data_IF_350249273181
#
_entry.id   IF_350249273181
#
_cell.length_a   1.000
_cell.length_b   1.000
_cell.length_c   1.000
_cell.angle_alpha   90.00
_cell.angle_beta   90.00
_cell.angle_gamma   90.00
#
_symmetry.space_group_name_H-M   'P 1'
#
loop_
_entity.id
_entity.type
_entity.pdbx_description
1 polymer ?
#
# COMPACT_ATOMS: atom_id res chain seq x y z
N UNK A 1 -24.95 -35.37 35.38
CA UNK A 1 -24.86 -36.14 36.95
C UNK A 1 -23.14 -36.18 36.87
N UNK A 2 -22.96 -35.53 38.15
CA UNK A 2 -21.98 -35.45 39.71
C UNK A 2 -20.87 -35.09 39.22
N UNK A 3 -20.01 -34.15 39.51
CA UNK A 3 -19.45 -33.30 41.10
C UNK A 3 -18.49 -34.53 41.59
N UNK A 4 -17.88 -33.60 41.95
CA UNK A 4 -16.60 -33.69 42.67
C UNK A 4 -15.07 -33.95 42.26
N UNK A 5 -13.72 -33.37 42.58
CA UNK A 5 -13.14 -33.64 44.15
C UNK A 5 -12.26 -32.72 44.13
N UNK A 6 -12.13 -31.48 44.60
CA UNK A 6 -11.43 -30.57 45.73
C UNK A 6 -10.04 -31.61 46.25
N UNK A 7 -8.87 -31.14 46.17
CA UNK A 7 -7.86 -30.94 47.39
C UNK A 7 -7.04 -29.89 47.48
N UNK A 8 -7.73 -28.87 48.61
CA UNK A 8 -6.35 -27.74 49.54
C UNK A 8 -5.47 -28.50 50.21
N UNK A 9 -4.40 -28.38 49.58
CA UNK A 9 -3.50 -28.69 50.53
C UNK A 9 -3.05 -27.12 50.76
N UNK A 10 -2.48 -26.49 52.05
CA UNK A 10 -1.55 -25.35 51.73
C UNK A 10 -0.52 -25.70 52.88
N UNK A 11 0.59 -24.93 53.55
CA UNK A 11 0.52 -23.39 53.88
C UNK A 11 2.32 -23.22 53.97
N UNK A 12 2.90 -22.22 53.54
CA UNK A 12 3.92 -21.38 53.62
C UNK A 12 5.44 -21.87 53.96
N UNK A 13 6.48 -21.18 53.54
CA UNK A 13 7.32 -20.31 52.64
C UNK A 13 8.68 -20.12 52.78
N UNK A 14 9.30 -19.51 51.94
CA UNK A 14 10.77 -19.55 51.73
C UNK A 14 11.03 -18.28 51.20
N UNK A 15 11.41 -17.57 52.11
CA UNK A 15 11.95 -16.03 51.50
C UNK A 15 13.19 -16.41 50.84
N UNK A 16 13.41 -15.84 49.63
CA UNK A 16 14.27 -16.01 48.47
C UNK A 16 14.07 -14.66 47.71
N UNK A 17 14.96 -13.65 47.93
CA UNK A 17 15.09 -12.49 47.48
C UNK A 17 15.94 -12.36 46.35
N UNK A 18 15.45 -11.63 45.12
CA UNK A 18 16.41 -11.42 44.26
C UNK A 18 15.66 -11.01 42.88
N UNK A 19 15.23 -9.72 42.44
CA UNK A 19 15.47 -8.96 41.39
C UNK A 19 14.58 -9.21 39.93
N UNK A 20 13.74 -8.00 39.97
CA UNK A 20 13.66 -7.67 38.84
C UNK A 20 11.92 -7.41 38.61
N UNK A 21 11.12 -6.75 37.75
CA UNK A 21 10.22 -6.56 37.40
C UNK A 21 10.15 -7.14 36.22
N UNK A 22 9.19 -8.52 36.03
CA UNK A 22 9.00 -9.08 34.26
C UNK A 22 8.17 -7.77 34.04
N UNK A 23 8.43 -7.04 32.85
CA UNK A 23 7.88 -6.15 32.32
C UNK A 23 6.78 -7.33 31.17
N UNK A 24 5.65 -7.18 31.33
CA UNK A 24 5.19 -7.69 29.90
C UNK A 24 5.23 -6.85 28.54
N UNK A 25 6.66 -6.87 27.80
CA UNK A 25 6.21 -6.36 26.73
C UNK A 25 5.20 -6.97 25.76
N UNK A 26 4.63 -5.94 25.82
CA UNK A 26 3.45 -6.00 24.44
C UNK A 26 4.00 -5.75 23.55
N UNK A 27 4.83 -6.50 22.06
CA UNK A 27 4.84 -6.33 21.02
C UNK A 27 3.59 -5.55 20.78
N UNK A 28 3.90 -4.56 20.74
CA UNK A 28 2.89 -3.44 19.18
C UNK A 28 3.19 -3.61 18.24
N UNK A 29 2.73 -4.44 17.36
CA UNK A 29 2.94 -5.04 15.74
C UNK A 29 2.74 -3.10 15.41
N UNK A 30 4.03 -2.26 15.16
CA UNK A 30 3.52 -1.11 14.27
C UNK A 30 3.11 -1.42 12.91
N UNK A 31 1.81 -1.66 12.76
CA UNK A 31 1.13 -1.56 11.22
C UNK A 31 1.69 -0.52 10.69
N UNK A 32 2.88 -1.17 9.59
CA UNK A 32 3.53 0.21 8.92
C UNK A 32 2.13 0.48 7.06
N UNK A 33 1.58 1.14 7.87
CA UNK A 33 0.89 2.23 7.01
C UNK A 33 1.60 2.44 5.58
N UNK A 34 0.96 2.73 4.62
CA UNK A 34 1.48 2.80 3.64
C UNK A 34 1.33 4.75 3.49
N UNK A 35 2.34 5.43 4.27
CA UNK A 35 2.78 7.08 4.31
C UNK A 35 3.39 7.42 3.31
N UNK A 36 2.96 8.89 2.74
CA UNK A 36 3.57 9.83 1.53
C UNK A 36 5.02 9.13 2.15
N UNK A 37 5.97 9.13 1.04
CA UNK A 37 7.06 8.32 1.48
C UNK A 37 8.27 9.55 1.64
N UNK A 38 8.68 9.77 2.68
CA UNK A 38 9.21 9.88 3.73
C UNK A 38 10.69 10.57 2.91
N UNK A 39 10.53 11.74 2.58
CA UNK A 39 11.64 12.41 1.83
C UNK A 39 11.47 13.04 0.74
N UNK A 40 9.98 12.61 -0.03
CA UNK A 40 9.36 13.24 -1.27
C UNK A 40 8.81 14.72 -0.77
N UNK A 41 9.37 15.44 -1.99
CA UNK A 41 9.07 17.07 -1.66
C UNK A 41 7.96 17.46 -2.22
N UNK A 42 7.09 17.90 -0.95
CA UNK A 42 5.66 18.45 -1.73
C UNK A 42 5.97 19.59 -2.29
N UNK A 43 5.08 19.23 -2.97
CA UNK A 43 4.91 20.97 -4.13
C UNK A 43 3.54 21.49 -3.83
N UNK A 44 3.18 22.72 -4.28
CA UNK A 44 2.24 23.68 -4.29
C UNK A 44 1.38 22.98 -5.27
N UNK A 45 -0.04 22.99 -4.73
CA UNK A 45 -1.04 22.16 -5.80
C UNK A 45 -2.52 23.11 -5.64
N UNK A 46 -3.18 23.62 -6.67
CA UNK A 46 -4.00 24.41 -7.05
C UNK A 46 -4.87 23.82 -8.22
N UNK A 47 -6.04 24.54 -8.51
CA UNK A 47 -6.95 24.23 -9.35
C UNK A 47 -6.33 24.67 -10.49
N UNK A 48 -5.06 25.68 -11.14
CA UNK A 48 -4.70 25.74 -11.86
C UNK A 48 -3.37 25.04 -12.40
N UNK A 49 -3.04 24.41 -11.56
CA UNK A 49 -2.07 23.19 -11.40
C UNK A 49 -1.38 22.91 -12.86
N UNK A 50 -2.81 21.76 -12.64
CA UNK A 50 -2.68 20.64 -14.04
C UNK A 50 -3.05 21.24 -15.40
N UNK A 51 -4.20 22.56 -15.57
CA UNK A 51 -4.33 23.34 -16.65
C UNK A 51 -2.87 23.72 -17.03
N UNK A 52 -2.21 24.49 -16.57
CA UNK A 52 -0.70 25.06 -16.57
C UNK A 52 -0.01 23.90 -17.20
N UNK A 53 0.36 23.07 -16.64
CA UNK A 53 1.11 21.68 -16.88
C UNK A 53 0.71 21.39 -18.06
N UNK A 54 -0.17 21.00 -18.90
CA UNK A 54 -1.20 20.85 -19.99
C UNK A 54 -0.88 21.61 -21.11
N UNK A 55 -0.92 22.87 -20.49
CA UNK A 55 -0.15 24.24 -21.76
C UNK A 55 0.66 24.52 -21.69
N UNK A 56 1.98 24.04 -20.99
CA UNK A 56 2.98 24.10 -21.45
C UNK A 56 3.92 22.39 -22.01
N UNK A 57 3.17 21.22 -21.84
CA UNK A 57 3.48 20.41 -22.49
C UNK A 57 2.65 20.25 -23.92
N UNK A 58 1.64 20.89 -24.40
CA UNK A 58 1.00 21.06 -25.83
C UNK A 58 1.87 22.32 -26.48
N UNK A 59 3.09 22.90 -26.04
CA UNK A 59 3.95 23.79 -26.34
C UNK A 59 5.03 22.88 -27.41
N UNK A 60 5.57 21.73 -26.81
CA UNK A 60 6.68 21.25 -26.98
C UNK A 60 6.59 19.82 -27.54
N UNK A 61 7.41 18.94 -28.59
CA UNK A 61 7.34 18.01 -29.04
C UNK A 61 6.61 17.18 -28.07
N UNK A 62 5.66 15.77 -28.45
CA UNK A 62 5.26 14.84 -28.00
C UNK A 62 6.60 13.89 -27.76
N UNK A 63 6.63 13.71 -26.35
CA UNK A 63 7.82 12.72 -25.54
C UNK A 63 6.74 11.80 -24.86
N UNK A 64 7.07 9.97 -25.81
CA UNK A 64 6.25 8.88 -25.62
C UNK A 64 6.58 8.46 -23.75
N UNK A 65 5.81 8.53 -22.99
CA UNK A 65 5.94 7.83 -21.82
C UNK A 65 7.07 6.83 -21.44
N UNK A 66 7.28 6.65 -20.09
CA UNK A 66 8.52 5.40 -19.61
C UNK A 66 7.91 4.12 -19.69
N UNK A 67 8.33 2.96 -20.58
CA UNK A 67 7.83 1.95 -21.08
C UNK A 67 8.74 0.75 -20.59
N UNK A 68 10.11 1.43 -19.84
CA UNK A 68 11.32 0.54 -19.76
C UNK A 68 10.42 -0.20 -17.92
N UNK A 69 10.68 -1.85 -18.00
CA UNK A 69 10.04 -2.65 -16.84
C UNK A 69 11.71 -3.23 -16.16
N UNK A 70 12.42 -3.79 -15.36
CA UNK A 70 13.01 -4.67 -14.75
C UNK A 70 12.86 -5.80 -15.35
N UNK A 71 14.04 -6.60 -15.90
CA UNK A 71 13.68 -8.05 -16.37
C UNK A 71 12.67 -8.37 -15.94
N UNK A 72 12.82 -8.50 -14.83
CA UNK A 72 11.40 -9.63 -13.89
C UNK A 72 10.39 -9.50 -14.61
N UNK A 73 9.61 -7.87 -14.66
CA UNK A 73 8.23 -7.84 -14.85
C UNK A 73 8.25 -7.29 -16.58
N UNK A 74 9.34 -6.88 -16.93
CA UNK A 74 9.25 -7.58 -18.60
C UNK A 74 8.74 -8.41 -19.48
N UNK A 75 9.05 -10.09 -18.94
CA UNK A 75 8.79 -10.67 -19.97
C UNK A 75 7.37 -12.12 -18.71
N UNK A 76 6.41 -10.81 -18.08
CA UNK A 76 5.72 -11.67 -17.36
C UNK A 76 4.47 -11.95 -18.62
N UNK A 77 4.07 -13.34 -18.32
CA UNK A 77 2.99 -13.73 -18.84
C UNK A 77 1.98 -13.22 -18.89
N UNK A 78 0.61 -13.53 -18.61
CA UNK A 78 -1.05 -13.07 -18.43
C UNK A 78 -1.25 -14.26 -17.46
N UNK A 79 -0.87 -15.08 -17.07
CA UNK A 79 -0.39 -16.01 -16.08
C UNK A 79 0.12 -15.69 -14.83
N UNK A 80 1.44 -15.16 -15.13
CA UNK A 80 2.34 -14.34 -14.06
C UNK A 80 1.27 -13.07 -13.81
N UNK A 81 1.15 -11.95 -14.29
CA UNK A 81 0.83 -10.86 -14.24
C UNK A 81 -0.74 -11.14 -12.93
N UNK A 82 -1.42 -12.02 -13.64
CA UNK A 82 -3.10 -12.06 -12.49
C UNK A 82 -2.26 -12.77 -11.60
N UNK A 83 -1.17 -12.90 -10.90
CA UNK A 83 -0.38 -13.57 -9.54
C UNK A 83 -0.07 -12.59 -8.72
N UNK A 84 0.23 -11.24 -9.78
CA UNK A 84 0.43 -9.93 -9.09
C UNK A 84 -0.61 -8.97 -8.26
N UNK A 85 -1.13 -9.22 -7.35
CA UNK A 85 -2.35 -8.78 -6.60
C UNK A 85 -1.91 -7.56 -5.67
N UNK A 86 -2.51 -6.33 -5.50
CA UNK A 86 -2.56 -5.27 -4.64
C UNK A 86 -2.88 -6.16 -3.04
N UNK A 87 -2.33 -5.51 -2.19
CA UNK A 87 -2.23 -6.03 -0.64
C UNK A 87 -3.38 -4.93 -0.07
N UNK A 88 -4.76 -5.42 -0.03
CA UNK A 88 -5.61 -4.48 0.38
C UNK A 88 -5.22 -3.84 2.07
N UNK A 89 -4.46 -4.39 2.40
CA UNK A 89 -4.05 -3.96 4.15
C UNK A 89 -3.15 -2.58 3.67
N UNK A 90 -2.83 -2.21 2.45
CA UNK A 90 -1.81 -1.20 2.32
C UNK A 90 -2.57 -0.06 1.03
N UNK A 91 -3.90 -0.71 0.91
CA UNK A 91 -5.00 0.65 0.61
C UNK A 91 -4.33 2.20 1.15
N UNK A 92 -4.43 3.09 0.19
CA UNK A 92 -4.63 4.15 0.82
C UNK A 92 -5.54 4.55 1.50
N UNK A 93 -5.53 5.64 2.43
CA UNK A 93 -6.48 6.03 3.36
C UNK A 93 -7.33 4.37 3.89
N UNK A 94 -6.73 3.93 4.26
CA UNK A 94 -7.02 2.48 5.46
C UNK A 94 -7.12 2.91 6.66
N UNK A 95 -8.03 2.86 7.44
CA UNK A 95 -8.08 3.15 8.35
C UNK A 95 -8.28 4.34 8.88
N UNK A 96 -7.96 5.60 7.80
CA UNK A 96 -8.69 7.11 8.46
C UNK A 96 -9.56 7.51 8.00
N UNK A 97 -10.96 6.13 8.74
CA UNK A 97 -12.28 6.71 8.35
C UNK A 97 -12.80 7.38 7.44
N UNK A 98 -12.09 7.12 5.99
CA UNK A 98 -12.84 8.24 5.01
C UNK A 98 -13.76 7.28 4.18
N UNK A 99 -14.56 7.22 3.15
CA UNK A 99 -15.62 6.89 2.54
C UNK A 99 -14.68 6.64 1.31
N UNK A 100 -13.72 6.55 0.93
CA UNK A 100 -12.96 6.19 0.07
C UNK A 100 -11.36 5.56 -0.06
N UNK A 101 -11.11 4.07 -0.13
CA UNK A 101 -9.83 3.71 -0.41
C UNK A 101 -9.34 3.42 -1.41
N UNK A 102 -8.03 3.60 -1.80
CA UNK A 102 -7.19 3.47 -3.15
C UNK A 102 -6.28 2.31 -3.20
N UNK A 103 -6.17 1.69 -4.07
CA UNK A 103 -6.09 0.67 -4.25
C UNK A 103 -5.25 1.08 -5.51
N UNK A 104 -3.82 0.96 -5.88
CA UNK A 104 -2.55 1.11 -6.67
C UNK A 104 -2.75 -0.06 -7.34
N UNK A 105 -2.38 0.25 -8.94
CA UNK A 105 -1.84 -1.08 -10.10
C UNK A 105 -0.73 -1.00 -10.35
N UNK A 106 -0.22 -2.75 -10.43
CA UNK A 106 1.10 -3.16 -10.44
C UNK A 106 1.13 -2.89 -12.52
N UNK A 107 2.78 -2.10 -12.60
CA UNK A 107 2.80 -2.18 -14.16
C UNK A 107 3.37 -3.43 -14.25
N UNK A 108 3.50 -4.26 -15.74
CA UNK A 108 3.67 -5.86 -16.28
C UNK A 108 2.71 -5.70 -17.59
N UNK A 109 3.09 -7.19 -18.10
CA UNK A 109 2.42 -7.71 -19.40
C UNK A 109 1.66 -6.47 -20.01
N UNK A 110 0.71 -6.27 -20.29
CA UNK A 110 -0.13 -5.03 -21.07
C UNK A 110 0.34 -3.54 -20.54
N UNK A 111 0.37 -3.71 -19.22
CA UNK A 111 -0.03 -2.44 -18.48
C UNK A 111 1.77 -1.84 -18.43
N UNK A 112 2.45 -1.54 -19.34
CA UNK A 112 3.70 -1.11 -19.28
C UNK A 112 4.02 0.30 -19.21
N UNK A 113 3.06 1.38 -19.64
CA UNK A 113 3.31 3.07 -19.08
C UNK A 113 3.24 3.28 -17.48
N UNK A 114 4.25 4.04 -17.77
CA UNK A 114 4.32 4.39 -15.85
C UNK A 114 3.66 5.69 -15.87
N UNK A 115 2.41 5.32 -14.72
CA UNK A 115 1.57 6.96 -14.07
C UNK A 115 2.21 6.77 -13.03
N UNK A 116 2.45 8.32 -12.61
CA UNK A 116 2.85 8.99 -11.61
C UNK A 116 1.50 9.31 -10.75
N UNK A 117 1.20 9.19 -9.47
CA UNK A 117 0.62 9.51 -8.33
C UNK A 117 0.77 9.96 -7.46
N UNK A 118 -0.56 11.41 -6.92
CA UNK A 118 0.42 12.14 -5.96
C UNK A 118 -1.12 12.24 -5.10
N UNK A 119 -0.61 12.25 -3.75
CA UNK A 119 -1.75 12.84 -2.88
C UNK A 119 -1.75 14.19 -2.64
N UNK A 120 -3.12 14.58 -3.09
CA UNK A 120 -3.14 16.34 -2.47
C UNK A 120 -3.59 16.59 -1.04
N UNK A 121 -3.36 17.11 -0.77
CA UNK A 121 -3.80 17.73 0.94
C UNK A 121 -3.03 19.27 1.33
N UNK A 122 -4.06 19.72 2.27
CA UNK A 122 -3.85 21.59 2.62
C UNK A 122 -2.72 21.89 1.28
N UNK A 123 -3.38 21.54 0.04
CA UNK A 123 -3.00 22.52 -1.14
C UNK A 123 -1.34 21.94 -1.38
N UNK A 124 -0.70 20.99 -0.88
CA UNK A 124 0.18 20.11 -1.42
C UNK A 124 -0.11 19.21 -2.02
N UNK A 125 0.69 18.94 -3.06
CA UNK A 125 0.87 17.48 -3.84
C UNK A 125 1.97 17.18 -3.66
N UNK A 126 1.80 15.12 -2.76
CA UNK A 126 3.15 14.53 -2.39
C UNK A 126 3.32 13.37 -3.14
N UNK A 127 4.16 12.90 -3.63
CA UNK A 127 4.23 11.59 -4.80
C UNK A 127 3.84 10.82 -3.41
N UNK A 128 3.01 9.61 -4.04
CA UNK A 128 3.13 8.48 -3.93
C UNK A 128 4.03 7.38 -4.10
N UNK A 129 4.81 7.20 -3.47
CA UNK A 129 6.04 6.33 -4.40
C UNK A 129 5.78 4.77 -4.22
N UNK A 130 6.44 4.21 -5.53
CA UNK A 130 6.24 2.64 -5.42
C UNK A 130 7.35 2.23 -4.61
N UNK A 131 6.24 0.88 -3.76
CA UNK A 131 7.42 0.09 -2.91
C UNK A 131 6.47 -1.51 -3.03
N UNK A 132 7.68 -2.52 -3.47
CA UNK A 132 7.06 -3.92 -3.93
C UNK A 132 6.10 -4.62 -3.05
N UNK A 133 6.18 -3.96 -1.74
CA UNK A 133 5.44 -4.73 -0.31
C UNK A 133 3.94 -3.96 -0.67
N UNK A 134 3.70 -3.10 -1.04
CA UNK A 134 2.07 -2.73 -2.01
C UNK A 134 1.64 -3.76 -2.63
N UNK A 135 2.15 -4.63 -3.12
CA UNK A 135 1.46 -5.93 -3.81
C UNK A 135 2.41 -7.13 -3.27
N UNK A 136 1.55 -8.44 -3.78
CA UNK A 136 1.68 -9.59 -3.24
C UNK A 136 2.32 -10.49 -4.68
N UNK A 137 3.33 -11.00 -4.80
CA UNK A 137 3.64 -12.01 -6.24
C UNK A 137 3.04 -13.36 -5.30
N UNK A 138 2.63 -13.45 -5.90
CA UNK A 138 2.18 -14.79 -6.03
C UNK A 138 2.86 -16.12 -6.83
N UNK A 139 2.37 -17.59 -6.67
CA UNK A 139 3.03 -18.50 -7.53
C UNK A 139 4.47 -18.08 -8.73
N UNK A 140 5.44 -18.05 -7.38
CA UNK A 140 6.57 -17.85 -8.25
C UNK A 140 7.01 -16.59 -8.85
N UNK A 141 6.34 -15.38 -9.19
CA UNK A 141 6.48 -14.61 -9.76
C UNK A 141 7.50 -13.53 -8.87
N UNK A 142 8.45 -12.90 -9.47
CA UNK A 142 9.35 -12.59 -8.63
C UNK A 142 9.34 -10.93 -8.40
N UNK A 143 9.45 -10.39 -7.18
CA UNK A 143 9.25 -9.18 -6.73
C UNK A 143 10.54 -8.12 -7.02
N UNK A 144 10.10 -7.29 -7.87
CA UNK A 144 11.22 -6.01 -7.76
C UNK A 144 12.08 -5.81 -7.07
N UNK A 145 13.43 -4.81 -7.31
CA UNK A 145 13.80 -4.64 -6.15
C UNK A 145 13.35 -3.55 -5.38
N UNK A 146 13.44 -3.94 -3.81
CA UNK A 146 13.07 -3.15 -2.90
C UNK A 146 13.35 -1.92 -2.71
N UNK A 147 14.40 -1.59 -3.69
CA UNK A 147 15.56 -0.41 -3.98
C UNK A 147 14.68 0.53 -5.25
N UNK A 148 14.32 -0.18 -6.24
CA UNK A 148 14.01 0.53 -7.28
C UNK A 148 12.48 1.22 -6.85
N UNK A 149 12.24 2.35 -6.39
CA UNK A 149 10.96 3.42 -6.08
C UNK A 149 11.17 3.69 -7.19
N UNK A 150 11.56 3.60 -8.25
CA UNK A 150 10.86 4.41 -9.51
C UNK A 150 9.83 3.70 -10.61
N UNK A 151 9.45 2.57 -10.07
CA UNK A 151 8.76 1.76 -11.37
C UNK A 151 7.56 2.06 -11.59
N UNK A 152 6.59 3.28 -10.64
CA UNK A 152 5.50 3.74 -10.44
C UNK A 152 4.55 3.09 -10.36
N UNK A 153 2.98 3.36 -10.92
CA UNK A 153 2.43 2.53 -11.15
C UNK A 153 1.58 2.10 -12.77
N UNK A 154 0.54 1.57 -12.97
CA UNK A 154 -0.04 1.28 -14.28
C UNK A 154 -1.58 2.14 -14.29
N UNK A 155 -1.81 2.99 -13.04
CA UNK A 155 -3.33 3.25 -12.21
C UNK A 155 -3.42 2.83 -10.94
N UNK A 156 -4.66 3.39 -11.05
CA UNK A 156 -5.06 3.31 -9.88
C UNK A 156 -6.91 2.13 -9.39
N UNK A 157 -7.38 2.28 -8.57
CA UNK A 157 -8.97 1.70 -8.60
C UNK A 157 -9.45 2.59 -7.25
N UNK A 158 -10.80 2.45 -6.80
CA UNK A 158 -11.17 3.87 -6.15
C UNK A 158 -12.55 2.74 -5.76
N UNK A 159 -12.16 2.71 -3.73
CA UNK A 159 -13.27 1.68 -3.39
C UNK A 159 -13.80 2.50 -2.29
N UNK A 160 -15.25 2.39 -1.97
CA UNK A 160 -16.42 3.07 -1.05
C UNK A 160 -17.20 1.91 -0.51
N UNK A 161 -18.10 2.11 0.79
CA UNK A 161 -18.71 1.15 0.69
C UNK A 161 -20.20 1.61 0.15
N UNK A 162 -20.28 0.85 -0.91
CA UNK A 162 -21.65 1.28 -1.63
C UNK A 162 -22.70 0.03 -1.47
N UNK A 163 -22.09 -0.98 -1.49
CA UNK A 163 -23.11 -1.98 -1.59
C UNK A 163 -23.61 -2.44 0.25
N UNK A 164 -22.10 -2.24 1.00
CA UNK A 164 -22.64 -2.43 2.25
C UNK A 164 -21.53 -1.28 3.01
N UNK A 165 -22.21 -1.37 4.68
CA UNK A 165 -21.38 -0.27 5.17
C UNK A 165 -19.78 -0.71 5.80
N UNK A 166 -19.51 -2.46 5.42
CA UNK A 166 -18.50 -3.38 6.32
C UNK A 166 -17.89 -3.81 4.92
N UNK A 167 -17.60 -3.09 3.99
CA UNK A 167 -17.02 -3.66 2.58
C UNK A 167 -16.95 -2.68 1.75
N UNK A 168 -15.88 -2.57 1.28
CA UNK A 168 -15.26 -1.31 0.59
C UNK A 168 -15.06 -1.93 -0.79
N UNK A 169 -16.16 -1.76 -1.91
CA UNK A 169 -16.59 -2.33 -3.33
C UNK A 169 -15.99 -1.60 -4.17
N UNK A 170 -15.48 -1.58 -5.06
CA UNK A 170 -14.53 -1.01 -6.40
C UNK A 170 -15.65 -0.48 -7.06
N UNK A 171 -15.36 0.92 -7.23
CA UNK A 171 -16.58 1.67 -7.86
C UNK A 171 -16.06 2.45 -9.00
N UNK A 172 -14.32 2.63 -9.32
CA UNK A 172 -13.99 2.88 -10.52
C UNK A 172 -12.60 2.88 -10.52
N UNK A 173 -12.01 2.24 -11.87
CA UNK A 173 -11.13 1.90 -12.17
C UNK A 173 -10.07 2.97 -13.18
N UNK A 174 -8.87 3.46 -13.00
CA UNK A 174 -8.08 4.06 -14.19
C UNK A 174 -7.12 3.13 -14.35
N UNK A 175 -6.97 2.73 -15.85
CA UNK A 175 -6.13 1.49 -15.81
C UNK A 175 -5.98 1.88 -17.42
N UNK A 176 -4.62 1.97 -18.36
CA UNK A 176 -4.49 2.24 -19.67
C UNK A 176 -5.11 2.76 -20.51
N UNK A 177 -4.92 2.89 -21.54
CA UNK A 177 -5.93 4.48 -22.76
C UNK A 177 -4.81 3.15 -24.16
#
# INVERSE_FOLDING_TARGET
>A
MRRRTLLKAAILPAMGALGGPLWSALIAEAQAQPAPAAGAQATPFDAFTVRQMARERAQKPYKAPDTKLPAQLDKLSYDDYRNIRFNAERALWRGDNLKFQLQLLHRGFLFRDKVDLFVVSERQARPVAYQPDLFRFEHGVAAPDPADNNLGFSGFRIHSPLNRADYFDEVAVFQGA
#
